data_IF_093545453889
#
_entry.id   IF_093545453889
#
_cell.length_a   1.000
_cell.length_b   1.000
_cell.length_c   1.000
_cell.angle_alpha   90.00
_cell.angle_beta   90.00
_cell.angle_gamma   90.00
#
_symmetry.space_group_name_H-M   'P 1'
#
loop_
_entity.id
_entity.type
_entity.pdbx_description
1 polymer ?
#
# COMPACT_ATOMS: atom_id res chain seq x y z
N UNK A 1 -41.04 2.72 -12.93
CA UNK A 1 -41.05 4.05 -12.74
C UNK A 1 -42.80 4.95 -13.01
N UNK A 2 -42.79 5.07 -11.99
CA UNK A 2 -45.03 5.99 -12.31
C UNK A 2 -44.88 6.70 -13.43
N UNK A 3 -45.78 6.74 -14.39
CA UNK A 3 -46.00 7.49 -15.52
C UNK A 3 -46.85 9.11 -14.81
N UNK A 4 -47.02 8.34 -13.54
CA UNK A 4 -48.27 9.99 -12.88
C UNK A 4 -47.57 9.83 -11.15
N UNK A 5 -46.92 11.04 -10.90
CA UNK A 5 -46.70 11.24 -9.88
C UNK A 5 -45.19 11.71 -9.58
N UNK A 6 -44.32 12.41 -7.97
CA UNK A 6 -43.28 12.47 -8.35
C UNK A 6 -42.11 11.36 -8.40
N UNK A 7 -41.42 11.69 -9.11
CA UNK A 7 -40.19 10.53 -9.07
C UNK A 7 -39.21 10.99 -7.78
N UNK A 8 -39.02 9.58 -7.80
CA UNK A 8 -37.87 9.37 -6.54
C UNK A 8 -36.66 10.55 -6.95
N UNK A 9 -35.97 11.06 -6.01
CA UNK A 9 -34.92 12.03 -6.17
C UNK A 9 -33.69 10.57 -5.96
N UNK A 10 -33.77 9.31 -5.87
CA UNK A 10 -32.94 8.51 -6.14
C UNK A 10 -33.46 7.41 -6.49
N UNK A 11 -32.51 6.84 -7.85
CA UNK A 11 -32.82 5.29 -7.72
C UNK A 11 -31.77 4.22 -7.59
N UNK A 12 -31.65 3.37 -7.61
CA UNK A 12 -30.93 2.51 -7.33
C UNK A 12 -31.51 1.20 -8.07
N UNK A 13 -30.95 0.57 -9.05
CA UNK A 13 -31.19 -0.54 -9.82
C UNK A 13 -29.39 -1.73 -9.94
N UNK A 14 -30.04 -2.77 -9.54
CA UNK A 14 -28.65 -3.68 -9.66
C UNK A 14 -28.79 -5.11 -10.72
N UNK A 15 -27.57 -5.30 -11.24
CA UNK A 15 -28.06 -6.11 -12.08
C UNK A 15 -27.34 -7.58 -11.79
N UNK A 16 -26.96 -8.20 -11.55
CA UNK A 16 -26.39 -9.79 -11.39
C UNK A 16 -26.11 -10.36 -11.86
N UNK A 17 -26.72 -10.57 -13.37
CA UNK A 17 -26.60 -11.45 -14.51
C UNK A 17 -24.90 -11.60 -14.94
N UNK A 18 -24.03 -11.02 -14.98
CA UNK A 18 -22.56 -10.53 -15.27
C UNK A 18 -21.80 -11.59 -14.65
N UNK A 19 -22.40 -10.81 -12.78
CA UNK A 19 -21.42 -11.50 -12.16
C UNK A 19 -21.73 -13.44 -12.05
N UNK A 20 -23.42 -13.82 -12.31
CA UNK A 20 -23.40 -15.12 -12.54
C UNK A 20 -22.76 -15.70 -13.69
N UNK A 21 -22.63 -15.06 -14.73
CA UNK A 21 -22.10 -15.55 -16.02
C UNK A 21 -20.50 -16.16 -15.19
N UNK A 22 -20.39 -14.54 -15.04
CA UNK A 22 -18.77 -15.13 -14.88
C UNK A 22 -18.43 -16.05 -13.62
N UNK A 23 -19.68 -16.54 -12.22
CA UNK A 23 -19.13 -17.53 -11.62
C UNK A 23 -19.67 -18.60 -12.22
N UNK A 24 -20.56 -18.93 -12.75
CA UNK A 24 -20.61 -20.34 -13.22
C UNK A 24 -19.90 -20.83 -15.06
N UNK A 25 -19.35 -19.46 -15.70
CA UNK A 25 -18.96 -19.97 -16.72
C UNK A 25 -17.09 -19.45 -16.73
N UNK A 26 -17.08 -18.67 -15.70
CA UNK A 26 -15.54 -18.38 -15.39
C UNK A 26 -15.69 -17.08 -16.43
N UNK A 27 -15.11 -15.67 -16.15
CA UNK A 27 -15.22 -14.36 -16.48
C UNK A 27 -14.20 -14.80 -17.42
N UNK A 28 -12.96 -14.77 -17.58
CA UNK A 28 -11.80 -14.48 -18.74
C UNK A 28 -12.04 -16.14 -19.64
N UNK A 29 -11.70 -16.23 -20.52
CA UNK A 29 -10.95 -17.58 -21.38
C UNK A 29 -9.50 -17.97 -20.86
N UNK A 30 -9.38 -18.96 -20.25
CA UNK A 30 -8.20 -19.14 -19.53
C UNK A 30 -7.09 -19.12 -20.61
N UNK A 31 -7.24 -19.76 -21.75
CA UNK A 31 -5.97 -20.18 -22.51
C UNK A 31 -6.81 -20.43 -24.05
N UNK A 32 -5.53 -20.18 -24.94
CA UNK A 32 -5.78 -20.61 -26.25
C UNK A 32 -5.45 -19.41 -27.39
N UNK A 33 -6.01 -19.01 -28.45
CA UNK A 33 -6.05 -17.22 -29.32
C UNK A 33 -6.82 -16.21 -28.04
N UNK A 34 -7.76 -16.85 -27.67
CA UNK A 34 -8.68 -16.08 -27.06
C UNK A 34 -8.17 -15.46 -25.10
N UNK A 35 -7.07 -16.26 -24.74
CA UNK A 35 -6.56 -15.85 -23.26
C UNK A 35 -7.14 -14.27 -23.08
N UNK A 36 -7.47 -14.45 -21.75
CA UNK A 36 -7.76 -13.32 -21.61
C UNK A 36 -9.20 -12.22 -21.76
N UNK A 37 -9.33 -12.45 -22.84
CA UNK A 37 -10.57 -12.17 -22.75
C UNK A 37 -11.81 -12.88 -22.31
N UNK A 38 -13.22 -11.77 -22.23
CA UNK A 38 -14.07 -12.77 -21.40
C UNK A 38 -14.99 -13.89 -22.05
N UNK A 39 -15.55 -14.69 -21.25
CA UNK A 39 -15.93 -15.80 -21.74
C UNK A 39 -17.31 -15.30 -22.69
N UNK A 40 -17.75 -16.26 -23.45
CA UNK A 40 -19.14 -15.43 -24.41
C UNK A 40 -20.16 -16.12 -23.35
N UNK A 41 -20.29 -16.59 -22.39
CA UNK A 41 -21.62 -16.31 -21.53
C UNK A 41 -21.01 -14.72 -20.76
N UNK A 42 -19.95 -14.63 -20.26
CA UNK A 42 -20.20 -12.96 -19.62
C UNK A 42 -20.42 -11.99 -20.67
N UNK A 43 -19.46 -12.39 -22.04
CA UNK A 43 -20.60 -11.39 -23.17
C UNK A 43 -22.05 -11.03 -23.32
N UNK A 44 -22.50 -12.54 -23.39
CA UNK A 44 -24.04 -12.47 -23.86
C UNK A 44 -24.50 -11.43 -22.49
N UNK A 45 -24.15 -11.53 -20.72
CA UNK A 45 -24.52 -11.74 -20.18
C UNK A 45 -24.59 -9.70 -19.89
N UNK A 46 -23.39 -9.47 -20.79
CA UNK A 46 -23.06 -7.85 -20.77
C UNK A 46 -24.16 -6.95 -21.79
N UNK A 47 -24.30 -8.08 -22.94
CA UNK A 47 -25.24 -7.57 -24.00
C UNK A 47 -26.40 -7.45 -23.35
N UNK A 48 -27.09 -8.23 -22.80
CA UNK A 48 -28.49 -8.41 -22.07
C UNK A 48 -28.46 -7.42 -20.72
N UNK A 49 -27.07 -6.75 -19.88
CA UNK A 49 -27.28 -5.58 -19.18
C UNK A 49 -27.28 -4.54 -19.98
N UNK A 50 -26.85 -4.29 -20.74
CA UNK A 50 -26.78 -3.28 -21.82
C UNK A 50 -27.51 -2.84 -22.70
N UNK A 51 -29.11 -3.77 -23.19
CA UNK A 51 -30.33 -3.94 -23.42
C UNK A 51 -31.19 -2.83 -22.42
N UNK A 52 -31.20 -3.92 -20.78
CA UNK A 52 -31.82 -3.65 -19.75
C UNK A 52 -31.36 -1.99 -19.20
N UNK A 53 -31.04 -1.40 -19.30
CA UNK A 53 -30.36 -0.29 -19.24
C UNK A 53 -30.55 0.50 -20.17
N UNK A 54 -30.59 0.05 -21.49
CA UNK A 54 -31.60 0.87 -22.87
C UNK A 54 -32.85 0.81 -22.65
N UNK A 55 -33.54 -0.07 -21.88
CA UNK A 55 -35.04 -0.29 -21.60
C UNK A 55 -35.83 0.83 -20.82
N UNK A 56 -34.42 1.16 -19.56
CA UNK A 56 -34.66 2.00 -18.60
C UNK A 56 -34.24 3.33 -18.61
N UNK A 57 -32.97 3.64 -19.78
CA UNK A 57 -33.18 5.11 -20.21
C UNK A 57 -34.55 5.22 -21.28
N UNK A 58 -34.81 4.77 -22.37
CA UNK A 58 -36.12 4.70 -22.96
C UNK A 58 -37.48 5.23 -22.35
N UNK A 59 -37.50 4.70 -21.02
CA UNK A 59 -38.68 4.64 -19.89
C UNK A 59 -37.99 6.29 -19.43
N UNK A 60 -37.18 6.33 -19.06
CA UNK A 60 -37.02 7.57 -18.52
C UNK A 60 -37.23 8.89 -19.57
N UNK A 61 -36.82 8.94 -20.54
CA UNK A 61 -36.95 9.99 -21.56
C UNK A 61 -38.29 9.90 -22.09
N UNK A 62 -39.13 8.91 -22.31
CA UNK A 62 -40.67 9.02 -22.00
C UNK A 62 -41.54 9.52 -20.69
N UNK A 63 -40.70 10.21 -19.89
CA UNK A 63 -41.44 10.89 -19.00
C UNK A 63 -41.94 11.90 -19.77
N UNK A 64 -43.11 12.63 -18.92
CA UNK A 64 -43.18 13.61 -19.87
C UNK A 64 -42.79 15.00 -19.20
N UNK A 65 -42.31 14.77 -17.69
CA UNK A 65 -41.35 16.05 -17.87
C UNK A 65 -40.10 15.89 -17.43
N UNK A 66 -39.59 14.81 -18.26
CA UNK A 66 -38.40 14.50 -18.44
C UNK A 66 -36.90 16.09 -19.05
N UNK A 67 -37.96 16.70 -19.63
CA UNK A 67 -37.06 18.42 -20.35
C UNK A 67 -37.24 18.90 -19.23
N UNK A 68 -37.94 19.10 -18.21
CA UNK A 68 -37.43 19.99 -17.08
C UNK A 68 -37.08 19.50 -15.72
N UNK A 69 -36.77 18.39 -16.19
CA UNK A 69 -36.09 17.31 -14.48
C UNK A 69 -34.50 17.22 -15.33
N UNK A 70 -33.56 17.24 -14.53
CA UNK A 70 -32.64 16.88 -13.99
C UNK A 70 -31.47 15.60 -14.20
N UNK A 71 -31.61 15.12 -14.53
CA UNK A 71 -31.16 13.82 -14.60
C UNK A 71 -29.71 13.40 -14.30
N UNK A 72 -28.80 12.78 -13.40
CA UNK A 72 -27.46 11.99 -13.26
C UNK A 72 -27.82 10.53 -13.44
N UNK A 73 -27.46 9.81 -14.51
CA UNK A 73 -27.59 8.39 -14.42
C UNK A 73 -25.74 7.79 -14.43
N UNK A 74 -25.79 7.15 -13.25
CA UNK A 74 -24.54 6.42 -13.39
C UNK A 74 -25.04 5.06 -13.34
N UNK A 75 -23.90 4.46 -14.13
CA UNK A 75 -23.44 2.92 -14.36
C UNK A 75 -22.35 2.83 -13.96
N UNK A 76 -22.24 1.82 -12.96
CA UNK A 76 -20.77 1.15 -11.98
C UNK A 76 -20.87 -0.20 -12.04
N UNK A 77 -19.76 -0.54 -12.09
CA UNK A 77 -19.52 -1.65 -10.98
C UNK A 77 -18.70 -2.04 -10.15
N UNK A 78 -19.02 -2.71 -8.84
CA UNK A 78 -18.52 -2.57 -7.85
C UNK A 78 -17.17 -3.12 -7.82
N UNK A 79 -16.74 -4.23 -8.47
CA UNK A 79 -15.13 -4.78 -9.04
C UNK A 79 -15.55 -5.52 -10.08
N UNK A 80 -14.31 -5.89 -10.49
CA UNK A 80 -13.67 -6.14 -11.66
C UNK A 80 -14.13 -7.43 -12.47
N UNK A 81 -14.58 -8.58 -11.25
CA UNK A 81 -14.89 -9.67 -11.98
C UNK A 81 -13.62 -10.80 -11.94
N UNK A 82 -13.40 -11.60 -11.08
CA UNK A 82 -12.40 -12.55 -10.88
C UNK A 82 -13.12 -14.13 -10.30
N UNK A 83 -13.27 -15.33 -10.56
CA UNK A 83 -13.53 -16.25 -10.10
C UNK A 83 -13.38 -16.43 -8.84
N UNK A 84 -12.39 -16.07 -7.92
CA UNK A 84 -11.62 -16.51 -6.96
C UNK A 84 -11.58 -14.98 -5.63
N UNK A 85 -12.71 -14.87 -5.38
CA UNK A 85 -13.44 -14.01 -3.91
C UNK A 85 -12.55 -14.88 -2.85
N UNK A 86 -11.53 -15.38 -2.62
CA UNK A 86 -10.50 -15.83 -1.49
C UNK A 86 -9.62 -14.45 -0.83
N UNK A 87 -9.77 -14.08 -0.09
CA UNK A 87 -9.51 -12.99 0.77
C UNK A 87 -7.94 -12.69 0.35
N UNK A 88 -7.39 -13.55 -0.64
CA UNK A 88 -5.76 -13.21 -1.55
C UNK A 88 -6.14 -12.38 -2.32
N UNK A 89 -6.97 -12.15 -3.37
CA UNK A 89 -6.89 -11.79 -4.07
C UNK A 89 -7.86 -10.30 -4.16
N UNK A 90 -8.34 -10.07 -3.05
CA UNK A 90 -8.74 -8.17 -2.82
C UNK A 90 -7.73 -7.14 -2.92
N UNK A 91 -6.43 -7.57 -3.32
CA UNK A 91 -5.92 -6.81 -3.75
C UNK A 91 -5.26 -6.44 -5.27
N UNK A 92 -5.04 -7.29 -6.09
CA UNK A 92 -5.24 -7.08 -7.05
C UNK A 92 -6.10 -6.42 -8.17
N UNK A 93 -5.05 -5.93 -9.22
CA UNK A 93 -5.96 -4.59 -9.76
C UNK A 93 -6.87 -5.48 -11.04
N UNK A 94 -6.72 -6.22 -11.12
CA UNK A 94 -8.06 -7.56 -11.46
C UNK A 94 -9.43 -6.82 -10.69
N UNK A 95 -9.30 -7.26 -9.41
CA UNK A 95 -10.66 -6.78 -8.37
C UNK A 95 -10.98 -5.74 -8.64
N UNK A 96 -9.91 -4.58 -8.33
CA UNK A 96 -11.04 -3.54 -8.16
C UNK A 96 -10.51 -2.42 -9.45
N UNK A 97 -10.52 -2.94 -10.57
CA UNK A 97 -10.62 -2.32 -11.82
C UNK A 97 -11.84 -2.66 -12.15
N UNK A 98 -12.82 -1.54 -12.44
CA UNK A 98 -13.99 -1.30 -12.68
C UNK A 98 -14.10 -0.33 -13.34
N UNK A 99 -15.79 -0.06 -13.85
CA UNK A 99 -15.98 1.18 -14.70
C UNK A 99 -16.70 2.57 -14.30
N UNK A 100 -16.73 3.54 -14.04
CA UNK A 100 -18.30 3.72 -13.93
C UNK A 100 -18.38 5.04 -15.05
N UNK A 101 -19.49 5.20 -15.70
CA UNK A 101 -20.31 6.31 -16.66
C UNK A 101 -21.38 7.00 -16.21
N UNK A 102 -21.04 8.35 -15.90
CA UNK A 102 -21.86 9.36 -15.96
C UNK A 102 -22.57 9.91 -17.09
N UNK A 103 -23.88 10.07 -17.42
CA UNK A 103 -24.29 10.79 -17.81
C UNK A 103 -25.64 11.84 -18.00
N UNK A 104 -25.70 12.55 -18.31
CA UNK A 104 -26.33 13.94 -18.26
C UNK A 104 -27.04 14.35 -19.77
N UNK A 105 -27.78 15.00 -20.70
CA UNK A 105 -27.48 15.40 -21.57
C UNK A 105 -27.18 16.62 -21.91
N UNK A 106 -26.79 17.61 -20.78
CA UNK A 106 -25.66 18.23 -20.89
C UNK A 106 -24.13 18.35 -20.83
N UNK A 107 -23.89 17.13 -20.75
CA UNK A 107 -22.36 16.85 -20.65
C UNK A 107 -21.89 16.44 -21.80
N UNK A 108 -20.37 17.07 -21.93
CA UNK A 108 -19.74 17.08 -23.03
C UNK A 108 -19.12 15.35 -23.03
N UNK A 109 -18.17 15.17 -23.62
CA UNK A 109 -17.63 13.29 -23.71
C UNK A 109 -16.20 14.32 -23.10
N UNK A 110 -15.95 13.26 -22.05
CA UNK A 110 -14.97 13.30 -21.02
C UNK A 110 -14.49 11.77 -20.81
N UNK A 111 -13.27 11.28 -21.29
CA UNK A 111 -12.78 9.84 -20.68
C UNK A 111 -11.79 10.29 -19.64
N UNK A 112 -12.14 9.97 -18.49
CA UNK A 112 -11.05 9.61 -17.52
C UNK A 112 -10.39 8.25 -17.23
N UNK A 113 -9.16 8.21 -17.90
CA UNK A 113 -8.47 6.64 -18.03
C UNK A 113 -7.97 6.82 -16.65
N UNK A 114 -7.95 5.48 -15.61
CA UNK A 114 -7.13 5.27 -14.71
C UNK A 114 -5.96 4.73 -15.16
N UNK A 115 -4.59 5.18 -14.18
CA UNK A 115 -3.43 5.14 -14.95
C UNK A 115 -2.97 3.49 -15.45
N UNK A 116 -2.74 2.68 -16.78
CA UNK A 116 -2.08 1.70 -17.15
C UNK A 116 -1.59 1.14 -16.46
N UNK A 117 -1.35 -0.17 -16.31
CA UNK A 117 -0.29 -0.84 -15.10
C UNK A 117 1.04 -0.37 -15.65
N UNK A 118 1.09 -0.36 -17.43
CA UNK A 118 2.36 0.17 -17.74
C UNK A 118 3.29 1.76 -17.63
N UNK A 119 2.39 2.63 -17.36
CA UNK A 119 2.25 3.70 -17.54
C UNK A 119 2.15 4.58 -16.05
N UNK A 120 2.56 3.51 -14.66
CA UNK A 120 2.80 4.56 -13.43
C UNK A 120 0.93 4.09 -13.24
N UNK A 121 0.67 3.21 -12.45
CA UNK A 121 0.38 2.56 -11.22
C UNK A 121 1.18 3.52 -9.78
N UNK A 122 0.69 4.24 -9.46
CA UNK A 122 1.41 5.35 -9.18
C UNK A 122 1.70 4.67 -7.62
N UNK A 123 2.58 3.61 -7.13
CA UNK A 123 2.93 3.39 -6.24
C UNK A 123 4.97 4.14 -6.40
N UNK A 124 4.17 4.74 -4.90
CA UNK A 124 5.41 5.64 -5.10
C UNK A 124 6.59 4.80 -3.89
N UNK A 125 7.71 4.88 -4.02
CA UNK A 125 8.71 4.14 -3.22
C UNK A 125 9.91 4.79 -3.23
N UNK A 126 10.74 4.65 -1.84
CA UNK A 126 11.62 4.82 -1.82
C UNK A 126 12.72 4.30 -2.82
N UNK A 127 13.57 4.44 -3.26
CA UNK A 127 14.88 3.79 -3.71
C UNK A 127 15.99 4.33 -3.80
N UNK A 128 16.45 4.03 -2.43
CA UNK A 128 18.18 3.69 -2.00
C UNK A 128 18.82 3.30 -3.15
N UNK A 129 19.39 3.77 -4.07
CA UNK A 129 20.31 3.18 -5.00
C UNK A 129 22.14 3.08 -4.26
N UNK A 130 22.52 1.86 -4.67
CA UNK A 130 23.71 1.74 -4.12
C UNK A 130 24.75 2.32 -5.39
N UNK A 131 26.00 3.28 -4.51
CA UNK A 131 26.41 3.22 -5.85
C UNK A 131 27.86 3.40 -5.29
N UNK A 132 28.98 2.46 -6.08
CA UNK A 132 29.75 1.30 -5.24
C UNK A 132 31.03 2.22 -4.40
N UNK A 133 30.58 4.13 -4.35
CA UNK A 133 31.58 4.40 -3.84
C UNK A 133 31.33 5.44 -2.22
N UNK A 134 30.49 4.66 -1.78
CA UNK A 134 30.31 4.14 -0.45
C UNK A 134 28.82 4.73 -0.20
N UNK A 135 27.73 4.90 1.06
CA UNK A 135 26.83 5.15 1.34
C UNK A 135 26.30 6.24 0.72
N UNK A 136 25.50 6.56 -0.20
CA UNK A 136 24.72 7.79 -0.85
C UNK A 136 23.36 7.91 -0.25
N UNK A 137 22.75 6.94 -0.23
CA UNK A 137 21.19 6.91 -0.78
C UNK A 137 20.60 5.82 0.76
N UNK A 138 19.56 7.16 1.44
CA UNK A 138 19.62 7.02 2.49
C UNK A 138 18.47 7.85 2.91
N UNK A 139 17.45 7.36 3.93
CA UNK A 139 16.65 8.12 4.65
C UNK A 139 17.48 7.54 6.23
N UNK A 140 17.39 8.90 6.93
CA UNK A 140 17.87 8.38 8.51
C UNK A 140 17.02 9.95 9.32
N UNK A 141 15.99 8.82 10.00
CA UNK A 141 15.58 9.85 11.32
C UNK A 141 16.55 10.82 11.69
N UNK A 142 15.57 12.06 12.06
CA UNK A 142 16.30 13.25 12.46
C UNK A 142 17.17 13.42 14.03
N UNK A 143 16.53 12.85 14.77
CA UNK A 143 16.96 12.28 16.04
C UNK A 143 17.66 11.07 16.57
N UNK A 144 18.46 10.86 16.30
CA UNK A 144 19.13 10.06 16.64
C UNK A 144 19.24 9.16 17.83
N UNK A 145 18.27 8.97 19.01
CA UNK A 145 18.54 8.30 20.31
C UNK A 145 17.08 8.36 20.14
N UNK A 146 16.37 8.64 19.09
CA UNK A 146 14.62 7.65 19.22
C UNK A 146 15.07 6.18 18.47
N UNK A 147 14.27 5.67 18.63
CA UNK A 147 14.14 3.76 18.17
C UNK A 147 15.56 3.00 18.86
N UNK A 148 15.73 3.67 19.63
CA UNK A 148 17.05 2.70 20.56
C UNK A 148 15.95 1.57 21.21
N UNK A 149 16.45 0.68 21.03
CA UNK A 149 16.03 -0.51 21.46
C UNK A 149 16.89 -1.45 22.23
N UNK A 150 16.97 -1.00 23.66
CA UNK A 150 17.47 -1.12 24.93
C UNK A 150 17.25 -2.45 25.57
N UNK A 151 18.35 -3.55 26.13
CA UNK A 151 17.75 -4.24 26.60
C UNK A 151 17.29 -3.48 28.26
N UNK A 152 16.65 -3.91 28.80
CA UNK A 152 15.95 -3.17 29.77
C UNK A 152 17.32 -3.57 31.05
N UNK A 153 16.98 -3.03 32.13
CA UNK A 153 17.84 -3.08 33.31
C UNK A 153 16.91 -3.99 34.20
N UNK A 154 17.93 -4.49 35.03
CA UNK A 154 17.39 -5.52 36.31
C UNK A 154 16.20 -4.22 37.04
N UNK A 155 14.80 -5.04 37.31
CA UNK A 155 14.13 -4.16 37.83
C UNK A 155 13.20 -3.16 36.87
N UNK A 156 13.42 -2.67 35.33
CA UNK A 156 12.64 -2.10 34.69
C UNK A 156 11.60 -2.82 33.74
N UNK A 157 10.74 -2.04 33.51
CA UNK A 157 9.60 -2.88 32.75
C UNK A 157 10.52 -3.24 31.39
N UNK A 158 10.15 -4.08 30.93
CA UNK A 158 10.97 -5.13 29.65
C UNK A 158 9.68 -4.36 28.73
N UNK A 159 10.49 -3.42 27.83
CA UNK A 159 10.48 -3.30 26.29
C UNK A 159 10.59 -4.07 25.75
N UNK A 160 9.69 -4.30 24.45
CA UNK A 160 10.21 -5.13 23.26
C UNK A 160 10.21 -4.29 21.99
N UNK A 161 10.09 -5.06 21.03
CA UNK A 161 10.50 -4.11 19.88
C UNK A 161 9.63 -4.74 18.71
N UNK A 162 8.92 -4.60 17.64
CA UNK A 162 9.22 -4.90 16.32
C UNK A 162 9.23 -3.86 14.86
N UNK A 163 9.87 -4.14 14.28
CA UNK A 163 10.37 -3.45 13.22
C UNK A 163 9.43 -4.20 11.71
N UNK A 164 8.72 -3.55 11.00
CA UNK A 164 8.13 -4.34 9.99
C UNK A 164 8.21 -3.26 8.52
N UNK A 165 8.54 -3.95 7.42
CA UNK A 165 8.29 -2.81 6.30
C UNK A 165 7.89 -3.79 4.97
N UNK A 166 8.35 -3.47 3.67
CA UNK A 166 8.18 -4.12 2.41
C UNK A 166 9.48 -3.58 1.34
N UNK A 167 9.58 -4.69 1.20
CA UNK A 167 10.59 -4.16 -0.23
C UNK A 167 10.68 -5.45 -1.17
N UNK A 168 11.17 -4.53 -2.21
CA UNK A 168 10.97 -5.00 -3.63
C UNK A 168 12.37 -4.68 -4.35
N UNK A 169 13.11 -6.07 -5.01
CA UNK A 169 14.31 -5.91 -6.08
C UNK A 169 13.57 -5.61 -7.57
N UNK A 170 13.63 -4.79 -7.95
CA UNK A 170 12.98 -4.44 -9.03
C UNK A 170 13.56 -5.16 -10.26
N UNK A 171 15.07 -4.76 -10.39
CA UNK A 171 15.68 -5.42 -11.58
C UNK A 171 16.13 -6.95 -11.42
N UNK A 172 15.64 -7.45 -10.14
CA UNK A 172 16.60 -9.11 -9.24
C UNK A 172 18.09 -7.82 -8.64
N UNK A 173 18.51 -8.49 -8.18
CA UNK A 173 19.05 -7.73 -7.26
C UNK A 173 20.66 -8.86 -6.73
N UNK A 174 21.49 -8.31 -6.02
CA UNK A 174 22.55 -9.23 -5.32
C UNK A 174 22.45 -9.10 -3.75
N UNK A 175 23.17 -10.06 -3.14
CA UNK A 175 23.27 -9.49 -1.67
C UNK A 175 23.49 -8.41 -0.95
N UNK A 176 23.62 -8.53 0.26
CA UNK A 176 24.42 -7.48 0.57
C UNK A 176 24.27 -5.92 1.25
N UNK A 177 22.72 -5.98 0.87
CA UNK A 177 21.76 -4.62 0.86
C UNK A 177 21.33 -4.35 2.44
N UNK A 178 21.65 -3.29 3.04
CA UNK A 178 21.03 -3.31 4.54
C UNK A 178 19.55 -2.61 3.61
N UNK A 179 18.63 -2.67 4.76
CA UNK A 179 17.04 -2.30 4.15
C UNK A 179 16.78 -1.25 5.46
N UNK A 180 16.72 -1.61 6.78
CA UNK A 180 16.29 -0.94 7.84
C UNK A 180 17.34 -1.30 8.76
N UNK A 181 18.05 -0.40 9.65
CA UNK A 181 18.89 -0.40 10.74
C UNK A 181 19.04 0.46 11.37
N UNK A 182 19.73 0.35 12.67
CA UNK A 182 20.57 1.00 13.51
C UNK A 182 21.46 0.61 14.02
N UNK A 183 22.97 0.83 13.16
CA UNK A 183 23.59 0.03 13.52
C UNK A 183 24.87 0.62 13.19
N UNK A 184 26.32 0.73 14.32
CA UNK A 184 27.85 1.12 13.88
C UNK A 184 28.40 0.18 13.02
N UNK A 185 28.22 0.03 11.57
CA UNK A 185 29.62 -0.86 11.50
C UNK A 185 30.24 -0.53 11.50
N UNK A 186 31.02 -1.50 12.48
CA UNK A 186 32.57 -1.75 12.89
C UNK A 186 32.87 -2.84 12.80
N UNK A 187 33.71 -3.73 12.42
CA UNK A 187 34.27 -5.35 11.98
C UNK A 187 34.31 -5.57 13.96
N UNK A 188 33.58 -7.10 13.83
CA UNK A 188 32.89 -7.78 13.33
C UNK A 188 31.68 -6.98 12.99
N UNK A 189 31.18 -7.35 12.23
CA UNK A 189 29.48 -6.55 10.85
C UNK A 189 28.64 -7.01 12.05
N UNK A 190 27.51 -5.83 12.52
CA UNK A 190 26.63 -5.82 13.76
C UNK A 190 27.35 -5.83 15.43
N UNK A 191 27.83 -5.53 15.64
CA UNK A 191 28.82 -5.38 16.69
C UNK A 191 28.02 -4.37 17.67
N UNK A 192 27.52 -3.49 17.12
CA UNK A 192 26.79 -2.40 17.82
C UNK A 192 25.15 -1.65 17.37
N UNK A 193 24.54 -2.30 17.57
CA UNK A 193 23.08 -2.07 17.28
C UNK A 193 22.73 -3.09 16.24
N UNK A 194 21.76 -3.07 15.21
CA UNK A 194 20.96 -3.87 14.74
C UNK A 194 20.97 -3.89 13.22
N UNK A 195 21.16 -4.33 12.38
CA UNK A 195 20.80 -3.95 10.77
C UNK A 195 19.98 -5.41 10.10
N UNK A 196 19.11 -5.24 9.23
CA UNK A 196 18.46 -5.98 8.59
C UNK A 196 18.92 -5.48 6.93
N UNK A 197 18.86 -6.72 6.69
CA UNK A 197 19.32 -6.73 4.43
C UNK A 197 19.02 -7.82 3.96
N UNK A 198 20.15 -8.80 3.14
CA UNK A 198 19.83 -9.64 2.26
C UNK A 198 21.62 -10.44 2.13
N UNK A 199 20.90 -11.82 2.35
CA UNK A 199 22.10 -12.81 1.89
C UNK A 199 21.86 -13.92 1.29
N UNK A 200 22.27 -14.41 -0.22
CA UNK A 200 21.58 -15.57 -0.76
C UNK A 200 20.29 -15.00 -1.01
N UNK A 201 19.58 -13.73 -1.28
CA UNK A 201 18.44 -13.15 -1.43
C UNK A 201 17.17 -13.68 -0.89
N UNK A 202 17.23 -13.84 0.81
CA UNK A 202 16.44 -13.70 1.90
C UNK A 202 17.16 -12.91 2.78
N UNK A 203 16.12 -12.79 3.70
CA UNK A 203 16.12 -11.74 5.20
C UNK A 203 17.39 -12.27 5.78
N UNK A 204 18.42 -10.90 6.05
CA UNK A 204 19.34 -11.65 6.61
C UNK A 204 19.72 -10.49 7.91
N UNK A 205 19.23 -10.77 9.26
CA UNK A 205 19.51 -9.72 10.51
C UNK A 205 21.04 -9.91 11.07
N UNK A 206 21.19 -8.77 11.31
CA UNK A 206 22.61 -8.72 12.51
C UNK A 206 22.69 -7.86 13.18
N UNK A 207 23.01 -8.42 14.66
CA UNK A 207 23.22 -7.92 15.97
C UNK A 207 24.20 -8.71 16.87
N UNK A 208 25.51 -8.15 17.52
CA UNK A 208 26.27 -8.74 18.54
C UNK A 208 26.98 -9.79 17.60
N UNK A 209 27.72 -9.30 16.91
CA UNK A 209 28.34 -10.26 15.46
C UNK A 209 27.84 -11.26 15.10
N UNK A 210 26.51 -11.40 15.25
CA UNK A 210 25.91 -12.77 14.92
C UNK A 210 25.20 -12.35 13.82
N UNK A 211 25.24 -13.19 12.96
CA UNK A 211 24.58 -13.47 11.35
C UNK A 211 23.17 -14.78 11.19
N UNK A 212 22.01 -13.98 11.48
CA UNK A 212 21.14 -14.58 11.47
C UNK A 212 19.95 -14.45 9.58
N UNK A 213 20.58 -15.48 9.34
CA UNK A 213 19.75 -15.84 8.09
C UNK A 213 18.74 -16.96 7.50
N UNK A 214 17.90 -16.92 6.90
CA UNK A 214 16.49 -17.70 6.86
C UNK A 214 17.23 -18.93 5.86
N UNK A 215 17.24 -19.91 6.06
CA UNK A 215 17.38 -21.44 5.15
C UNK A 215 17.13 -21.38 4.18
N UNK A 216 17.74 -21.95 2.86
CA UNK A 216 17.62 -21.52 1.82
C UNK A 216 15.87 -22.22 1.08
N UNK A 217 15.66 -23.28 1.80
CA UNK A 217 14.21 -24.23 1.50
C UNK A 217 12.98 -23.51 2.07
N UNK A 218 13.13 -22.62 2.69
CA UNK A 218 11.98 -22.15 4.19
C UNK A 218 11.25 -20.46 3.80
N UNK A 219 11.87 -20.08 2.98
CA UNK A 219 11.72 -18.85 2.53
C UNK A 219 11.38 -18.05 1.39
N UNK A 220 10.90 -17.35 1.00
CA UNK A 220 10.42 -16.11 -0.39
C UNK A 220 12.47 -16.02 -0.65
N UNK A 221 12.25 -15.84 -1.89
CA UNK A 221 13.20 -15.10 -2.61
C UNK A 221 12.92 -13.79 -2.84
N UNK A 222 13.73 -12.56 -2.33
CA UNK A 222 13.45 -10.90 -2.27
C UNK A 222 13.78 -10.85 -3.62
N UNK A 223 14.79 -11.67 -4.40
CA UNK A 223 14.99 -11.14 -5.90
C UNK A 223 13.79 -11.86 -7.05
N UNK A 224 13.04 -11.97 -6.94
CA UNK A 224 11.86 -12.59 -7.84
C UNK A 224 11.01 -11.21 -8.35
N UNK A 225 11.40 -10.52 -8.13
CA UNK A 225 10.64 -8.64 -8.43
C UNK A 225 9.50 -8.17 -8.29
N UNK A 226 9.17 -9.11 -6.96
CA UNK A 226 8.14 -9.23 -6.18
C UNK A 226 8.48 -8.20 -4.71
N UNK A 227 7.08 -7.54 -4.32
CA UNK A 227 6.99 -7.06 -3.01
C UNK A 227 6.96 -8.01 -1.72
N UNK A 228 7.55 -7.77 -0.82
CA UNK A 228 7.79 -8.67 0.04
C UNK A 228 7.48 -8.16 1.27
N UNK A 229 7.06 -8.71 2.44
CA UNK A 229 6.93 -7.92 4.04
C UNK A 229 8.10 -8.40 5.20
N UNK A 230 8.79 -7.69 5.34
CA UNK A 230 9.84 -8.07 6.12
C UNK A 230 9.50 -7.64 7.97
N UNK A 231 9.46 -8.87 8.56
CA UNK A 231 8.99 -8.32 9.93
C UNK A 231 10.56 -9.05 10.81
N UNK A 232 10.84 -8.27 11.88
CA UNK A 232 12.06 -8.63 12.61
C UNK A 232 11.69 -8.45 13.95
N UNK A 233 11.39 -9.03 14.56
CA UNK A 233 10.83 -9.07 16.76
C UNK A 233 12.13 -9.30 17.32
N UNK A 234 12.43 -7.93 18.40
CA UNK A 234 13.46 -7.79 19.67
C UNK A 234 12.62 -8.70 21.06
N UNK A 235 12.36 -9.66 20.86
CA UNK A 235 11.17 -10.07 22.37
C UNK A 235 12.65 -9.86 23.34
N UNK A 236 12.40 -8.87 24.06
CA UNK A 236 13.35 -8.80 25.45
C UNK A 236 12.66 -9.95 26.80
N UNK A 237 11.29 -9.60 26.66
CA UNK A 237 10.56 -10.71 27.57
C UNK A 237 10.86 -11.76 27.69
N UNK A 238 10.89 -12.51 26.59
CA UNK A 238 10.99 -14.04 25.81
C UNK A 238 12.51 -14.32 25.49
N UNK A 239 13.42 -13.44 25.59
CA UNK A 239 14.35 -13.30 25.20
C UNK A 239 14.66 -13.71 23.90
N UNK A 240 14.02 -13.73 23.09
CA UNK A 240 13.97 -14.23 21.60
C UNK A 240 13.81 -12.90 20.59
N UNK A 241 14.70 -13.26 19.57
CA UNK A 241 14.49 -12.39 17.97
C UNK A 241 14.14 -13.35 17.48
N UNK A 242 13.57 -13.02 16.66
CA UNK A 242 12.35 -13.71 15.66
C UNK A 242 12.57 -12.82 14.17
N UNK A 243 12.39 -13.66 13.31
CA UNK A 243 12.24 -12.84 11.58
C UNK A 243 11.21 -13.69 10.85
N UNK A 244 10.46 -12.69 9.92
CA UNK A 244 9.31 -13.31 9.16
C UNK A 244 9.69 -12.72 7.94
N UNK A 245 9.25 -13.20 6.68
CA UNK A 245 8.46 -13.25 5.55
C UNK A 245 7.95 -13.37 5.33
N UNK A 246 6.74 -12.15 4.52
CA UNK A 246 5.50 -12.11 3.99
C UNK A 246 4.80 -13.42 5.10
N UNK A 247 4.69 -12.50 6.02
CA UNK A 247 3.85 -13.15 7.52
C UNK A 247 4.35 -14.34 8.00
N UNK A 248 5.29 -15.24 7.26
CA UNK A 248 5.85 -16.74 7.62
C UNK A 248 7.25 -16.51 8.61
N UNK A 249 7.07 -17.42 9.39
CA UNK A 249 8.64 -17.15 10.72
C UNK A 249 9.51 -17.92 10.18
N UNK A 250 10.70 -17.14 9.76
CA UNK A 250 11.74 -17.44 9.20
C UNK A 250 12.53 -18.61 9.84
N UNK A 251 13.21 -19.75 9.63
CA UNK A 251 13.87 -20.59 10.67
C UNK A 251 15.03 -20.37 10.58
N UNK A 252 15.91 -20.51 11.28
CA UNK A 252 17.72 -20.24 11.50
C UNK A 252 17.99 -21.90 11.66
N UNK A 253 18.69 -22.59 10.76
CA UNK A 253 18.56 -24.09 10.46
C UNK A 253 16.94 -24.92 10.96
N UNK A 254 17.27 -25.56 12.34
CA UNK A 254 15.84 -25.77 12.62
C UNK A 254 15.39 -24.95 13.83
N UNK A 255 15.93 -23.81 14.28
CA UNK A 255 15.72 -23.18 15.28
C UNK A 255 14.57 -22.14 14.85
N UNK A 256 13.66 -21.73 15.87
CA UNK A 256 12.61 -20.75 15.26
C UNK A 256 12.66 -19.24 15.94
N UNK A 257 14.24 -19.53 16.72
CA UNK A 257 14.46 -18.04 16.70
C UNK A 257 15.79 -17.92 17.28
N UNK A 258 16.58 -16.99 17.26
CA UNK A 258 17.70 -16.93 17.74
C UNK A 258 17.54 -16.01 19.08
N UNK A 259 18.47 -16.60 20.55
CA UNK A 259 18.74 -15.98 21.67
C UNK A 259 19.10 -14.07 21.73
N UNK A 260 18.05 -13.61 22.76
CA UNK A 260 18.28 -12.18 22.41
C UNK A 260 18.66 -11.72 23.90
N UNK A 261 19.78 -11.88 24.57
CA UNK A 261 20.39 -11.68 25.98
C UNK A 261 21.47 -10.54 25.89
N UNK A 262 21.42 -9.76 24.03
CA UNK A 262 22.45 -8.79 24.59
C UNK A 262 21.84 -7.13 24.08
N UNK A 263 22.16 -6.38 24.58
CA UNK A 263 21.54 -5.24 24.48
C UNK A 263 21.72 -4.67 23.10
N UNK A 264 21.29 -4.16 22.35
CA UNK A 264 21.14 -4.36 20.93
C UNK A 264 20.90 -2.63 20.34
N UNK A 265 21.11 -1.56 20.96
CA UNK A 265 21.40 -0.35 21.38
C UNK A 265 22.28 0.13 21.00
N UNK A 266 22.00 1.85 20.66
CA UNK A 266 23.26 2.38 19.68
C UNK A 266 23.92 3.67 20.31
N UNK A 267 22.60 4.50 21.79
CA UNK A 267 22.10 5.64 21.56
C UNK A 267 22.17 6.55 20.76
N UNK A 268 22.57 7.88 21.04
CA UNK A 268 22.61 8.73 20.16
C UNK A 268 23.80 8.44 18.82
N UNK A 269 24.19 7.49 18.88
CA UNK A 269 25.58 7.52 18.23
C UNK A 269 24.86 7.35 16.52
N UNK A 270 24.40 6.77 16.03
CA UNK A 270 23.86 6.97 14.93
C UNK A 270 21.39 6.39 14.60
N UNK A 271 21.40 7.17 14.10
CA UNK A 271 20.35 7.00 13.96
C UNK A 271 19.34 5.64 13.25
N UNK A 272 18.36 5.27 13.49
CA UNK A 272 17.37 4.74 12.98
C UNK A 272 17.21 5.14 11.02
N UNK A 273 17.76 3.95 10.32
CA UNK A 273 18.00 4.10 8.86
C UNK A 273 17.45 3.24 7.82
N UNK A 274 16.99 3.91 6.94
CA UNK A 274 16.59 3.13 5.18
C UNK A 274 17.45 3.61 4.47
N UNK A 275 18.14 1.93 3.72
CA UNK A 275 18.95 2.17 2.98
C UNK A 275 20.39 1.54 3.76
N UNK A 276 21.21 2.38 3.38
CA UNK A 276 23.15 1.69 3.69
C UNK A 276 23.41 3.51 4.37
N UNK A 277 23.62 3.36 5.07
CA UNK A 277 24.62 5.32 5.59
C UNK A 277 26.18 4.62 5.86
N UNK A 278 26.30 3.09 6.19
CA UNK A 278 28.21 3.19 6.51
C UNK A 278 28.41 1.92 6.44
N UNK A 279 28.37 1.65 5.11
CA UNK A 279 29.76 1.02 4.24
C UNK A 279 30.26 1.28 3.45
N UNK A 280 31.59 1.06 4.26
CA UNK A 280 32.88 1.41 3.66
C UNK A 280 33.53 1.21 1.91
N UNK A 281 32.83 0.73 1.24
CA UNK A 281 32.79 -0.04 -0.15
C UNK A 281 31.87 -1.10 -0.26
N UNK A 282 31.00 -1.16 -1.35
CA UNK A 282 30.40 -2.28 -2.17
C UNK A 282 30.73 -1.75 -3.88
N UNK A 283 31.15 -2.70 -4.57
CA UNK A 283 30.92 -1.88 -6.27
C UNK A 283 30.05 -2.60 -6.90
N UNK A 284 29.00 -2.66 -6.76
CA UNK A 284 27.35 -3.06 -6.97
C UNK A 284 26.42 -1.69 -6.48
N UNK A 285 25.92 -1.58 -8.19
CA UNK A 285 24.46 -1.21 -8.11
C UNK A 285 23.41 -1.59 -8.04
N UNK A 286 23.33 -1.49 -6.62
CA UNK A 286 21.98 -1.88 -6.33
C UNK A 286 20.38 -1.48 -6.54
N UNK A 287 19.22 -1.60 -7.11
CA UNK A 287 18.42 -0.51 -6.47
C UNK A 287 17.39 -1.27 -5.94
N UNK A 288 16.94 -0.84 -4.99
CA UNK A 288 15.79 -1.56 -3.68
C UNK A 288 14.61 -0.71 -3.54
N UNK A 289 13.41 -0.92 -3.71
CA UNK A 289 12.05 -0.24 -3.11
C UNK A 289 11.74 -0.53 -1.61
N UNK A 290 11.97 0.08 -0.75
CA UNK A 290 11.48 -0.05 0.73
C UNK A 290 10.34 1.45 0.52
N UNK A 291 9.17 0.48 1.46
CA UNK A 291 8.06 1.46 1.82
C UNK A 291 7.20 0.42 2.77
N UNK A 292 6.46 1.19 3.14
CA UNK A 292 5.78 0.88 4.61
C UNK A 292 6.47 0.16 6.04
N UNK A 293 7.49 1.01 5.99
CA UNK A 293 8.10 0.70 7.51
C UNK A 293 7.21 1.42 8.56
N UNK A 294 7.31 0.14 9.86
CA UNK A 294 6.70 0.61 10.77
C UNK A 294 7.83 0.08 12.05
N UNK A 295 7.39 0.73 13.10
CA UNK A 295 8.27 0.98 14.07
C UNK A 295 7.43 0.68 15.60
N UNK A 296 7.41 -0.69 16.51
CA UNK A 296 6.65 -0.82 17.29
C UNK A 296 7.40 -0.93 18.84
N UNK A 297 6.82 -0.59 20.23
CA UNK A 297 7.87 -0.84 20.96
C UNK A 297 6.96 -1.80 21.58
N UNK A 298 7.02 -3.21 21.19
CA UNK A 298 6.19 -4.14 21.39
C UNK A 298 6.58 -5.53 20.72
N UNK A 299 6.64 -6.58 21.46
CA UNK A 299 6.82 -7.58 20.56
C UNK A 299 5.43 -8.22 19.71
N UNK A 300 4.99 -7.72 18.55
CA UNK A 300 4.09 -8.51 17.86
C UNK A 300 3.75 -9.61 18.15
N UNK A 301 2.87 -10.72 18.43
CA UNK A 301 2.63 -12.19 17.88
C UNK A 301 2.81 -12.65 16.56
N UNK A 302 2.84 -13.80 17.08
CA UNK A 302 3.30 -14.55 15.71
C UNK A 302 2.41 -14.68 15.08
N UNK A 303 1.08 -14.64 15.72
CA UNK A 303 -0.41 -15.07 15.00
C UNK A 303 -0.95 -14.16 14.90
N UNK A 304 -0.69 -12.81 15.20
CA UNK A 304 -1.02 -11.31 14.86
C UNK A 304 0.01 -10.90 13.40
N UNK A 305 1.42 -11.29 13.42
CA UNK A 305 1.96 -11.03 12.23
C UNK A 305 1.86 -11.72 10.75
N UNK A 306 1.49 -13.35 11.37
CA UNK A 306 1.26 -14.04 10.46
C UNK A 306 -0.38 -13.70 9.44
N UNK A 307 -1.56 -13.18 10.46
CA UNK A 307 -2.61 -12.83 10.01
C UNK A 307 -2.81 -11.63 9.36
N UNK A 308 -2.28 -10.41 9.37
CA UNK A 308 -2.17 -9.30 9.56
C UNK A 308 -0.43 -8.18 8.81
N UNK A 309 0.55 -9.13 8.48
CA UNK A 309 1.49 -8.46 7.93
C UNK A 309 1.40 -7.92 6.45
N UNK A 310 0.12 -7.67 5.76
CA UNK A 310 -0.14 -6.95 4.66
C UNK A 310 -0.50 -5.91 4.87
N UNK A 311 -1.11 -5.41 6.11
CA UNK A 311 -1.58 -3.91 6.55
C UNK A 311 -0.97 -2.47 6.54
N UNK A 312 -1.20 -1.75 5.91
CA UNK A 312 -0.77 -0.31 5.04
C UNK A 312 -1.30 0.59 5.07
N UNK A 313 -1.21 1.76 4.87
CA UNK A 313 -1.87 2.64 5.09
C UNK A 313 -2.41 3.36 6.58
N UNK A 314 -2.83 4.96 6.66
CA UNK A 314 -3.70 5.11 7.72
C UNK A 314 -4.81 4.55 8.00
N UNK A 315 -5.81 4.25 6.69
CA UNK A 315 -6.97 3.43 6.89
C UNK A 315 -6.97 2.41 7.33
N UNK A 316 -6.03 1.59 7.71
CA UNK A 316 -5.57 0.08 8.18
C UNK A 316 -4.82 0.06 9.48
N UNK A 317 -3.56 1.14 9.56
CA UNK A 317 -2.92 1.00 10.34
C UNK A 317 -3.49 2.91 11.55
N UNK A 318 -4.70 3.11 11.37
CA UNK A 318 -4.83 4.59 11.53
C UNK A 318 -5.37 3.64 13.71
N UNK A 319 -6.56 4.80 14.08
CA UNK A 319 -6.52 4.67 15.42
C UNK A 319 -7.37 3.76 16.05
N UNK A 320 -8.14 3.01 15.07
CA UNK A 320 -9.01 1.37 15.57
C UNK A 320 -7.93 0.38 14.89
N UNK A 321 -6.23 0.43 15.12
CA UNK A 321 -5.70 0.10 14.91
C UNK A 321 -5.33 -1.26 16.17
N UNK A 322 -5.44 -2.52 16.83
CA UNK A 322 -5.19 -2.99 17.89
C UNK A 322 -3.48 -2.33 18.82
N UNK A 323 -2.36 -1.94 17.44
CA UNK A 323 -1.23 -1.72 17.99
C UNK A 323 -0.70 0.11 18.04
N UNK A 324 -2.22 0.77 17.57
CA UNK A 324 -1.62 1.86 17.28
C UNK A 324 -1.11 2.86 18.29
N UNK A 325 -1.12 2.33 19.57
CA UNK A 325 -0.34 2.93 20.77
C UNK A 325 0.93 2.39 20.58
N UNK A 326 1.30 1.35 19.94
CA UNK A 326 2.65 1.18 20.19
C UNK A 326 3.10 0.80 19.06
N UNK A 327 2.51 2.22 17.89
CA UNK A 327 3.50 2.30 16.64
C UNK A 327 3.72 3.65 16.78
N UNK A 328 5.34 3.54 17.35
CA UNK A 328 5.68 4.62 18.08
C UNK A 328 6.91 4.92 16.48
N UNK A 329 6.69 4.48 14.98
CA UNK A 329 7.28 4.87 14.18
C UNK A 329 6.77 4.69 13.05
N UNK A 330 5.79 5.47 12.00
CA UNK A 330 5.65 5.36 10.85
C UNK A 330 6.17 5.99 9.65
N UNK A 331 6.38 5.37 8.57
CA UNK A 331 6.64 6.38 7.54
C UNK A 331 6.15 5.34 6.03
N UNK A 332 4.86 5.74 5.46
CA UNK A 332 4.25 5.02 4.13
C UNK A 332 5.36 4.86 3.27
N UNK A 333 5.66 6.06 2.73
CA UNK A 333 7.24 6.15 1.81
C UNK A 333 6.17 6.68 0.61
N UNK A 334 5.33 7.12 0.48
CA UNK A 334 3.87 6.95 -0.07
C UNK A 334 3.66 8.40 -1.31
N UNK A 335 3.95 9.40 -0.47
CA UNK A 335 4.25 10.85 -0.89
C UNK A 335 4.82 11.22 -2.00
N UNK A 336 4.82 11.81 -3.31
CA UNK A 336 5.74 12.50 -3.90
C UNK A 336 6.47 13.68 -3.31
N UNK A 337 5.54 14.96 -2.64
CA UNK A 337 5.81 15.77 -2.17
C UNK A 337 6.69 15.58 -1.01
N UNK A 338 7.20 14.65 -0.38
CA UNK A 338 8.02 14.22 0.86
C UNK A 338 9.48 14.16 0.15
N UNK A 339 9.44 13.21 -0.89
CA UNK A 339 10.40 13.17 -2.00
C UNK A 339 11.37 14.71 -2.66
N UNK A 340 10.53 15.49 -2.80
CA UNK A 340 10.73 16.55 -3.39
C UNK A 340 11.38 17.61 -2.22
N UNK A 341 10.50 17.50 -0.83
CA UNK A 341 10.83 17.86 0.23
C UNK A 341 12.38 17.51 1.24
N UNK A 342 12.39 16.18 0.89
CA UNK A 342 13.60 15.79 1.25
C UNK A 342 13.55 14.93 2.35
N UNK A 343 12.11 15.32 2.87
CA UNK A 343 11.70 14.61 4.31
C UNK A 343 10.52 13.58 3.95
N UNK A 344 10.68 12.53 5.10
CA UNK A 344 9.41 11.58 5.20
C UNK A 344 9.19 11.95 6.53
N UNK A 345 7.48 12.59 6.76
CA UNK A 345 7.40 12.48 8.05
C UNK A 345 6.63 11.66 8.64
N UNK A 346 6.47 11.62 10.00
CA UNK A 346 6.89 10.40 10.62
C UNK A 346 5.14 10.32 10.89
N UNK A 347 4.35 9.41 10.58
CA UNK A 347 2.63 8.81 10.74
C UNK A 347 2.13 8.36 11.62
N UNK A 348 2.99 8.23 12.88
CA UNK A 348 2.42 7.83 14.28
C UNK A 348 2.03 8.60 14.74
N UNK A 349 1.23 8.23 16.00
CA UNK A 349 0.56 9.02 16.68
C UNK A 349 1.61 10.08 17.59
N UNK A 350 2.59 9.69 17.31
CA UNK A 350 4.03 10.65 17.98
C UNK A 350 4.93 11.62 17.13
N UNK A 351 5.10 11.01 15.93
CA UNK A 351 5.42 11.96 14.62
C UNK A 351 4.42 13.07 14.71
N UNK A 352 5.16 13.82 13.40
CA UNK A 352 4.83 15.50 12.95
C UNK A 352 3.32 15.39 12.35
N UNK A 353 3.02 13.77 11.71
CA UNK A 353 1.38 14.64 11.16
C UNK A 353 0.42 14.93 12.09
N UNK A 354 0.80 14.28 13.53
CA UNK A 354 -0.01 14.36 14.57
C UNK A 354 0.02 15.42 15.31
N UNK A 355 1.21 15.99 15.12
CA UNK A 355 1.48 16.57 16.07
C UNK A 355 1.83 15.98 17.66
N UNK A 356 2.46 14.83 17.53
CA UNK A 356 2.94 14.40 18.84
C UNK A 356 4.36 14.85 19.49
N UNK A 357 4.76 14.06 20.41
CA UNK A 357 6.30 14.20 21.21
C UNK A 357 7.04 14.19 20.64
N UNK A 358 7.08 13.54 19.59
CA UNK A 358 8.57 13.11 18.13
C UNK A 358 8.09 14.23 17.17
N UNK A 359 7.07 14.87 16.89
CA UNK A 359 7.09 16.22 15.99
C UNK A 359 8.56 16.27 15.83
N UNK A 360 9.42 16.30 13.84
CA UNK A 360 10.06 17.07 13.32
C UNK A 360 11.07 15.95 14.37
N UNK A 361 11.66 15.66 15.06
CA UNK A 361 12.36 14.12 15.47
C UNK A 361 12.62 12.82 14.55
N UNK A 362 11.46 12.65 14.49
CA UNK A 362 11.21 10.80 14.14
C UNK A 362 11.05 11.03 12.85
N UNK A 363 10.92 12.28 12.40
CA UNK A 363 10.93 12.46 10.41
C UNK A 363 12.29 11.89 10.43
N UNK A 364 12.03 11.68 8.93
CA UNK A 364 13.70 11.02 8.28
C UNK A 364 13.92 12.16 6.86
N UNK A 365 15.09 12.59 6.99
CA UNK A 365 15.93 13.36 6.27
C UNK A 365 16.07 12.29 5.22
N UNK A 366 16.60 12.72 3.50
CA UNK A 366 16.77 12.24 2.52
C UNK A 366 17.47 12.68 2.29
N UNK A 367 19.02 11.53 1.68
CA UNK A 367 19.93 12.16 1.18
C UNK A 367 19.34 11.93 -0.55
N UNK A 368 20.25 13.10 -1.38
CA UNK A 368 19.85 14.13 -2.81
C UNK A 368 19.56 12.79 -3.86
N UNK A 369 19.99 11.62 -3.62
CA UNK A 369 20.28 10.18 -4.91
C UNK A 369 18.39 9.67 -4.31
N UNK A 370 17.80 9.61 -3.52
CA UNK A 370 17.22 8.84 -3.48
C UNK A 370 15.58 9.59 -4.02
N UNK A 371 15.36 8.65 -4.80
CA UNK A 371 14.91 8.71 -5.79
C UNK A 371 13.26 8.44 -6.15
N UNK A 372 12.17 9.03 -5.94
CA UNK A 372 10.78 8.82 -6.18
C UNK A 372 10.75 8.09 -7.57
N UNK A 373 9.76 6.88 -7.70
CA UNK A 373 9.69 6.04 -8.04
C UNK A 373 8.34 5.28 -8.52
N UNK A 374 7.58 5.19 -10.11
CA UNK A 374 6.60 4.59 -10.07
C UNK A 374 6.35 2.91 -10.71
N UNK A 375 5.66 2.48 -10.46
CA UNK A 375 5.07 1.42 -11.19
C UNK A 375 5.63 -0.02 -10.64
N UNK A 376 5.10 -1.34 -10.68
CA UNK A 376 4.99 -2.25 -10.45
C UNK A 376 4.43 -3.51 -10.82
N UNK A 377 5.19 -5.06 -11.37
CA UNK A 377 4.32 -5.59 -11.91
C UNK A 377 3.02 -6.28 -10.89
N UNK A 378 2.11 -6.02 -11.66
CA UNK A 378 0.64 -6.91 -11.21
C UNK A 378 0.63 -8.55 -10.20
N UNK A 379 2.04 -8.88 -10.32
CA UNK A 379 2.10 -9.97 -10.06
C UNK A 379 2.52 -10.17 -8.20
N UNK A 380 2.90 -8.90 -8.08
CA UNK A 380 3.57 -8.92 -6.53
C UNK A 380 2.60 -9.85 -5.26
N UNK A 381 3.25 -10.79 -4.44
CA UNK A 381 2.56 -11.34 -3.81
C UNK A 381 2.32 -9.91 -2.47
N UNK A 382 2.50 -9.09 -2.30
CA UNK A 382 1.91 -7.59 -1.53
C UNK A 382 2.27 -6.88 -1.92
N UNK A 383 0.71 -5.55 -2.36
CA UNK A 383 1.23 -4.52 -2.95
C UNK A 383 1.06 -3.34 -2.09
N UNK A 384 1.61 -2.26 -1.77
CA UNK A 384 1.82 -1.25 -1.40
C UNK A 384 0.30 -0.22 -1.48
N UNK A 385 -0.28 0.25 -0.44
CA UNK A 385 -1.25 1.04 -0.66
C UNK A 385 -1.17 2.11 -1.60
N UNK A 386 -2.11 2.47 -2.62
CA UNK A 386 -2.37 3.41 -3.59
C UNK A 386 -2.13 4.86 -3.01
N UNK A 387 -1.31 5.65 -3.63
CA UNK A 387 -1.26 6.92 -3.01
C UNK A 387 -2.56 7.81 -3.25
N UNK A 388 -2.86 8.93 -2.66
CA UNK A 388 -3.63 9.94 -2.76
C UNK A 388 -4.01 10.17 -3.96
N UNK A 389 -2.80 10.48 -4.78
CA UNK A 389 -2.54 10.95 -6.11
C UNK A 389 -3.27 10.55 -7.22
N UNK A 390 -3.32 8.95 -7.03
CA UNK A 390 -3.84 8.06 -7.93
C UNK A 390 -5.17 8.02 -7.40
N UNK A 391 -5.60 7.98 -6.44
CA UNK A 391 -6.92 8.53 -6.11
C UNK A 391 -7.75 9.57 -6.38
N UNK A 392 -7.12 10.34 -6.38
CA UNK A 392 -7.64 12.07 -6.68
C UNK A 392 -7.79 12.25 -8.73
N UNK A 393 -6.83 11.33 -9.63
CA UNK A 393 -6.63 10.98 -10.99
C UNK A 393 -8.05 9.91 -11.36
N UNK A 394 -8.16 8.94 -10.63
CA UNK A 394 -9.23 8.19 -11.09
C UNK A 394 -10.73 8.26 -10.53
N UNK A 395 -11.69 7.53 -10.74
CA UNK A 395 -13.18 8.12 -10.35
C UNK A 395 -13.40 6.59 -9.08
N UNK A 396 -13.07 6.77 -8.22
CA UNK A 396 -13.93 5.28 -7.08
C UNK A 396 -14.85 5.24 -6.72
N UNK A 397 -15.00 4.29 -6.74
CA UNK A 397 -16.69 3.66 -5.96
C UNK A 397 -16.89 4.83 -5.02
N UNK A 398 -16.22 5.55 -4.21
CA UNK A 398 -16.23 6.40 -2.95
C UNK A 398 -16.52 7.31 -3.31
N UNK A 399 -16.73 7.66 -4.18
CA UNK A 399 -16.77 9.00 -4.84
C UNK A 399 -18.58 9.14 -5.52
N UNK A 400 -19.22 8.03 -6.07
CA UNK A 400 -20.19 8.04 -5.85
C UNK A 400 -21.52 8.55 -5.19
N UNK A 401 -21.62 7.97 -4.09
CA UNK A 401 -22.42 8.63 -3.02
C UNK A 401 -22.19 9.86 -2.95
N UNK A 402 -20.23 10.74 -2.66
CA UNK A 402 -20.50 11.80 -2.59
C UNK A 402 -20.84 12.67 -3.93
N UNK A 403 -20.49 12.55 -4.93
CA UNK A 403 -21.19 12.54 -6.40
C UNK A 403 -22.77 12.89 -6.45
N UNK A 404 -23.08 11.58 -5.98
CA UNK A 404 -24.53 11.93 -5.76
C UNK A 404 -25.58 12.66 -5.08
N UNK A 405 -25.09 12.80 -3.72
CA UNK A 405 -25.24 13.96 -2.82
C UNK A 405 -25.39 15.19 -3.22
N UNK A 406 -24.16 15.67 -3.88
CA UNK A 406 -23.77 17.14 -4.58
C UNK A 406 -24.75 17.40 -5.43
N UNK A 407 -25.13 16.28 -6.43
CA UNK A 407 -25.93 16.68 -7.58
C UNK A 407 -26.79 16.66 -6.93
N UNK A 408 -27.73 15.90 -6.35
CA UNK A 408 -28.82 16.41 -4.94
C UNK A 408 -29.18 17.77 -4.62
N UNK A 409 -27.93 18.73 -4.14
CA UNK A 409 -27.72 19.73 -4.28
C UNK A 409 -27.93 19.85 -2.25
N UNK A 410 -27.20 18.47 -1.87
CA UNK A 410 -26.64 18.29 -0.07
C UNK A 410 -25.25 18.45 -0.28
N UNK A 411 -24.55 19.25 0.61
CA UNK A 411 -23.75 19.01 1.22
C UNK A 411 -23.15 18.38 2.34
N UNK A 412 -21.83 16.89 1.77
CA UNK A 412 -22.21 15.56 2.91
C UNK A 412 -21.07 16.77 4.22
N UNK A 413 -21.51 15.99 4.85
CA UNK A 413 -20.78 17.24 6.45
C UNK A 413 -19.50 16.45 6.66
N UNK A 414 -18.52 16.88 6.96
CA UNK A 414 -17.18 16.35 7.32
C UNK A 414 -17.07 15.69 8.23
N UNK A 415 -18.18 15.46 9.44
CA UNK A 415 -18.25 14.83 10.16
C UNK A 415 -18.51 13.55 10.29
N UNK A 416 -19.15 13.02 8.70
CA UNK A 416 -19.40 11.84 8.56
C UNK A 416 -18.20 10.79 8.07
N UNK A 417 -17.45 11.55 7.93
CA UNK A 417 -15.78 11.45 7.50
C UNK A 417 -15.71 10.37 6.34
N UNK A 418 -16.61 10.51 5.50
CA UNK A 418 -16.43 10.33 4.24
C UNK A 418 -15.18 10.59 3.03
N UNK A 419 -15.11 9.73 2.51
CA UNK A 419 -13.23 9.95 1.72
C UNK A 419 -13.24 10.18 0.31
N UNK A 420 -15.14 10.14 -0.35
CA UNK A 420 -15.05 10.32 -1.52
C UNK A 420 -15.14 11.97 -1.87
N UNK A 421 -14.40 12.45 -3.30
CA UNK A 421 -14.68 13.33 -3.37
C UNK A 421 -15.75 14.07 -5.08
N UNK A 422 -15.90 15.24 -4.76
CA UNK A 422 -17.07 15.78 -5.96
C UNK A 422 -15.84 15.89 -7.13
N UNK A 423 -16.26 15.74 -8.21
CA UNK A 423 -15.35 16.25 -9.74
C UNK A 423 -16.59 17.35 -10.37
N UNK A 424 -15.49 17.65 -10.77
CA UNK A 424 -16.40 18.71 -12.10
C UNK A 424 -16.49 17.85 -13.32
N UNK A 425 -18.36 18.40 -13.17
CA UNK A 425 -18.82 17.88 -14.27
C UNK A 425 -18.62 18.27 -15.51
N UNK A 426 -18.47 17.97 -16.62
CA UNK A 426 -17.71 18.16 -18.36
C UNK A 426 -19.10 18.65 -18.61
N UNK A 427 -19.75 19.86 -18.27
CA UNK A 427 -20.83 20.40 -18.78
C UNK A 427 -20.52 21.12 -20.15
N UNK A 428 -21.12 20.94 -21.20
CA UNK A 428 -20.98 21.47 -23.25
C UNK A 428 -21.29 22.97 -22.64
N UNK A 429 -20.14 23.69 -23.41
CA UNK A 429 -20.24 24.98 -23.10
C UNK A 429 -21.25 25.67 -24.08
N UNK A 430 -22.28 25.89 -23.80
CA UNK A 430 -23.22 26.46 -24.24
C UNK A 430 -22.68 28.01 -25.12
N UNK A 431 -21.78 28.47 -24.93
CA UNK A 431 -21.26 29.90 -25.66
C UNK A 431 -20.74 29.10 -27.43
N UNK A 432 -20.54 27.95 -27.46
CA UNK A 432 -19.99 27.55 -29.03
C UNK A 432 -21.03 27.22 -29.92
N UNK A 433 -21.68 27.65 -30.58
CA UNK A 433 -22.77 27.22 -31.49
C UNK A 433 -21.71 27.11 -32.70
N UNK A 434 -21.91 25.58 -32.69
CA UNK A 434 -21.30 25.16 -33.87
C UNK A 434 -22.51 24.55 -34.40
#
# INVERSE_FOLDING_TARGET
MSAKGEAPSLTIIEYNGVQQAGLEAGFIVPEGERAGWPTDEVIAALSETDQRIGRVMTALQARPDYSAEDWLVVVTSNYGGVADNTGENVYEMKDRNTFTLMYNERFGEERILAPSSDEGLVYKYFTPAYSGTGATDYAKVNDPSLFDFKLPAEGEDTTSYTVQFMVCYPNGGENWLDFVSKAIQTEPRGGEGWETGAEYFRLLSRFDGKRIWTIQDQASVLNDKKWHVLTVVFDYKEQQFRQYTDGHLDLHGNAEFEPLTVDVSTGDKVPLTIGQIFRSSTSTTVQIYVTNVQVYDVALPADFIAENYKLSGLDELGKDYPYWDNLIGYWPCDREEDYEGKVLPDYSQYGSIYGGVNAGKSDMTLSSNVLWTQGMSEEANVKPPYSKTYFQTSINLVDIPFQTFQWLGFTVPDAWGWTGIGRTLPYKDLTTND
#
